data_IF_372964025493
#
_entry.id   IF_372964025493
#
_cell.length_a   1.000
_cell.length_b   1.000
_cell.length_c   1.000
_cell.angle_alpha   90.00
_cell.angle_beta   90.00
_cell.angle_gamma   90.00
#
_symmetry.space_group_name_H-M   'P 1'
#
loop_
_entity.id
_entity.type
_entity.pdbx_description
1 polymer ?
#
# COMPACT_ATOMS: atom_id res chain seq x y z
N UNK A 1 27.22 -28.91 -22.63
CA UNK A 1 27.24 -28.48 -20.91
C UNK A 1 26.93 -26.96 -20.91
N UNK A 2 25.70 -27.15 -20.20
CA UNK A 2 25.89 -26.14 -19.47
C UNK A 2 25.67 -24.73 -19.01
N UNK A 3 25.57 -23.35 -19.16
CA UNK A 3 24.36 -23.06 -18.65
C UNK A 3 24.10 -21.57 -18.88
N UNK A 4 22.59 -21.63 -19.25
CA UNK A 4 21.61 -20.08 -19.30
C UNK A 4 22.07 -19.29 -18.11
N UNK A 5 21.92 -17.71 -18.47
CA UNK A 5 21.22 -16.59 -18.27
C UNK A 5 21.80 -16.05 -16.94
N UNK A 6 22.21 -14.91 -16.51
CA UNK A 6 21.35 -14.03 -16.15
C UNK A 6 21.49 -12.40 -16.89
N UNK A 7 20.14 -12.28 -17.08
CA UNK A 7 20.10 -11.03 -17.48
C UNK A 7 19.31 -10.39 -16.33
N UNK A 8 20.32 -9.66 -15.38
CA UNK A 8 19.11 -8.80 -14.35
C UNK A 8 19.09 -7.55 -15.61
N UNK A 9 18.05 -7.92 -15.59
CA UNK A 9 17.55 -6.01 -16.23
C UNK A 9 16.85 -5.43 -15.33
N UNK A 10 17.88 -4.46 -14.03
CA UNK A 10 16.99 -3.74 -13.65
C UNK A 10 16.39 -2.52 -14.57
N UNK A 11 14.86 -2.94 -14.34
CA UNK A 11 14.27 -1.66 -15.35
C UNK A 11 14.22 -0.66 -14.33
N UNK A 12 14.56 0.52 -14.28
CA UNK A 12 14.56 1.97 -13.99
C UNK A 12 12.69 2.03 -13.19
N UNK A 13 13.25 2.39 -11.99
CA UNK A 13 12.70 3.24 -10.96
C UNK A 13 13.09 4.37 -10.45
N UNK A 14 13.49 5.34 -11.49
CA UNK A 14 13.79 7.18 -10.48
C UNK A 14 12.33 7.11 -9.48
N UNK A 15 11.89 6.31 -8.69
CA UNK A 15 11.74 6.48 -7.48
C UNK A 15 12.75 6.85 -6.35
N UNK A 16 13.33 8.03 -5.53
CA UNK A 16 14.32 8.29 -4.81
C UNK A 16 13.91 7.56 -3.64
N UNK A 17 14.28 6.93 -2.84
CA UNK A 17 13.72 5.71 -1.83
C UNK A 17 13.43 6.69 -0.69
N UNK A 18 12.44 7.69 -0.97
CA UNK A 18 12.69 8.44 0.33
C UNK A 18 11.34 7.99 1.34
N UNK A 19 12.13 7.55 2.24
CA UNK A 19 11.11 7.12 3.20
C UNK A 19 10.16 7.58 3.84
N UNK A 20 9.16 7.38 3.33
CA UNK A 20 7.37 8.76 4.05
C UNK A 20 7.61 8.70 5.43
N UNK A 21 7.70 10.48 5.28
CA UNK A 21 8.11 10.83 6.79
C UNK A 21 6.55 10.56 7.26
N UNK A 22 5.75 9.43 7.53
CA UNK A 22 4.43 9.19 8.53
C UNK A 22 4.37 10.23 9.56
N UNK A 23 2.94 10.39 9.70
CA UNK A 23 2.96 11.39 10.74
C UNK A 23 1.48 10.81 11.09
N UNK A 24 1.13 11.05 12.39
CA UNK A 24 -0.27 10.68 13.16
C UNK A 24 -1.09 11.38 12.51
N UNK A 25 -2.54 10.72 12.46
CA UNK A 25 -3.73 11.37 11.62
C UNK A 25 -3.40 11.27 9.60
N UNK A 26 -2.26 10.71 9.34
CA UNK A 26 -1.92 10.42 8.04
C UNK A 26 -2.96 9.21 7.52
N UNK A 27 -3.29 9.33 6.20
CA UNK A 27 -3.41 8.18 5.64
C UNK A 27 -2.63 7.16 4.34
N UNK A 28 -2.74 6.07 5.18
CA UNK A 28 -1.77 4.77 3.98
C UNK A 28 -2.81 4.12 3.67
N UNK A 29 -2.00 3.26 2.65
CA UNK A 29 -2.64 1.73 2.38
C UNK A 29 -1.47 0.58 2.76
N UNK A 30 -2.29 -0.43 3.09
CA UNK A 30 -1.73 -1.89 4.07
C UNK A 30 -1.63 -2.89 2.59
N UNK A 31 -0.18 -3.08 2.48
CA UNK A 31 0.07 -4.19 1.36
C UNK A 31 -0.64 -5.78 1.87
N UNK A 32 -1.12 -6.39 1.14
CA UNK A 32 -2.45 -7.23 1.59
C UNK A 32 -1.24 -8.39 1.40
N UNK A 33 -0.03 -8.51 0.54
CA UNK A 33 1.04 -9.62 0.49
C UNK A 33 1.16 -10.83 1.48
N UNK A 34 1.03 -10.13 2.94
CA UNK A 34 0.88 -10.76 4.19
C UNK A 34 -0.21 -11.75 4.79
N UNK A 35 -1.41 -11.15 3.76
CA UNK A 35 -2.82 -10.98 4.66
C UNK A 35 -3.24 -12.71 3.82
N UNK A 36 -3.01 -13.86 4.71
CA UNK A 36 -3.28 -15.24 4.70
C UNK A 36 -4.65 -15.32 4.87
N UNK A 37 -5.62 -14.24 5.39
CA UNK A 37 -6.88 -14.54 5.45
C UNK A 37 -7.84 -13.58 4.60
N UNK A 38 -7.25 -13.09 3.66
CA UNK A 38 -7.91 -12.71 2.84
C UNK A 38 -9.44 -13.47 1.84
N UNK A 39 -10.74 -13.43 1.59
CA UNK A 39 -11.28 -14.51 1.02
C UNK A 39 -11.23 -13.38 -0.82
N UNK A 40 -11.18 -15.26 -1.49
CA UNK A 40 -11.27 -14.70 -3.03
C UNK A 40 -9.49 -15.21 -3.15
N UNK A 41 -9.87 -15.45 -4.91
CA UNK A 41 -8.78 -15.69 -5.18
C UNK A 41 -7.78 -14.64 -5.59
N UNK A 42 -6.28 -15.16 -5.24
CA UNK A 42 -5.22 -14.39 -5.37
C UNK A 42 -5.11 -13.56 -6.29
N UNK A 43 -5.76 -13.53 -7.51
CA UNK A 43 -4.80 -13.01 -8.84
C UNK A 43 -6.10 -11.81 -9.08
N UNK A 44 -7.66 -11.65 -8.44
CA UNK A 44 -8.12 -10.40 -8.18
C UNK A 44 -8.41 -9.55 -7.40
N UNK A 45 -7.39 -9.93 -6.15
CA UNK A 45 -7.39 -9.20 -4.91
C UNK A 45 -6.22 -8.07 -5.08
N UNK A 46 -6.72 -6.81 -4.79
CA UNK A 46 -5.86 -5.63 -4.83
C UNK A 46 -4.96 -5.45 -3.52
N UNK A 47 -3.93 -5.30 -4.38
CA UNK A 47 -2.20 -5.30 -3.72
C UNK A 47 -2.28 -4.91 -2.20
N UNK A 48 -3.34 -3.51 -2.45
CA UNK A 48 -3.32 -2.74 -1.06
C UNK A 48 -4.84 -2.64 -0.70
N UNK A 49 -4.59 -2.54 0.42
CA UNK A 49 -5.94 -2.04 1.09
C UNK A 49 -6.22 -0.72 1.97
N UNK A 50 -6.63 -0.23 2.01
CA UNK A 50 -7.22 1.29 2.79
C UNK A 50 -8.44 2.07 2.57
N UNK A 51 -7.89 3.23 2.71
CA UNK A 51 -7.44 3.72 3.50
C UNK A 51 -7.50 3.34 4.36
N UNK A 52 -5.88 4.05 5.15
CA UNK A 52 -6.17 3.54 6.95
C UNK A 52 -5.61 4.67 7.56
N UNK A 53 -6.63 5.61 8.80
CA UNK A 53 -5.65 6.48 9.38
C UNK A 53 -4.34 5.96 10.61
N UNK A 54 -3.18 6.47 10.35
CA UNK A 54 -2.16 6.78 11.06
C UNK A 54 -2.71 7.18 12.62
N UNK A 55 -2.45 5.90 13.33
CA UNK A 55 -2.59 6.43 14.96
C UNK A 55 -1.83 6.54 15.87
N UNK A 56 -0.36 5.75 15.19
CA UNK A 56 0.59 6.25 15.79
C UNK A 56 1.87 5.54 15.39
N UNK A 57 2.92 6.53 15.01
CA UNK A 57 4.35 5.86 14.37
C UNK A 57 5.26 5.65 15.20
N UNK A 58 5.55 4.61 14.91
CA UNK A 58 6.87 3.56 16.08
C UNK A 58 8.12 3.54 15.52
N UNK A 59 8.91 4.56 15.95
CA UNK A 59 10.21 4.89 15.68
C UNK A 59 9.98 4.89 14.06
N UNK A 60 10.86 4.29 13.48
CA UNK A 60 11.29 4.58 11.93
C UNK A 60 10.76 3.71 11.36
N UNK A 61 10.11 2.26 11.78
CA UNK A 61 10.52 1.08 11.15
C UNK A 61 8.61 0.94 10.67
N UNK A 62 7.82 1.72 11.99
CA UNK A 62 6.56 0.43 11.84
C UNK A 62 5.85 2.03 11.94
N UNK A 63 4.45 1.49 11.77
CA UNK A 63 3.12 2.77 11.89
C UNK A 63 2.03 1.87 12.20
N UNK A 64 1.81 2.51 13.81
CA UNK A 64 -0.05 1.61 13.81
C UNK A 64 -0.94 2.40 12.92
N UNK A 65 -2.19 1.58 12.65
CA UNK A 65 -3.07 2.23 11.79
C UNK A 65 -4.68 1.62 12.51
N UNK A 66 -5.49 3.06 12.22
CA UNK A 66 -7.06 2.53 12.51
C UNK A 66 -7.53 1.40 11.56
N UNK A 67 -7.95 0.27 11.60
CA UNK A 67 -8.27 -0.87 11.13
C UNK A 67 -9.82 -1.50 10.98
N UNK A 68 -10.91 -0.71 9.95
CA UNK A 68 -11.81 -0.51 10.00
C UNK A 68 -12.39 -2.32 10.80
N UNK A 69 -13.71 -2.55 11.06
CA UNK A 69 -14.34 -3.50 11.67
C UNK A 69 -14.26 -4.67 10.61
N UNK A 70 -14.08 -4.77 9.36
CA UNK A 70 -13.81 -6.15 8.70
C UNK A 70 -12.09 -6.16 8.91
N UNK A 71 -11.21 -5.75 9.51
CA UNK A 71 -10.09 -5.88 9.64
C UNK A 71 -9.53 -5.93 11.21
N UNK A 72 -10.60 -5.59 11.87
CA UNK A 72 -10.35 -5.39 13.02
C UNK A 72 -9.44 -6.50 14.20
N UNK A 73 -9.72 -8.36 13.72
CA UNK A 73 -8.41 -9.11 13.88
C UNK A 73 -7.33 -9.43 13.95
N UNK A 74 -7.05 -8.38 12.81
CA UNK A 74 -5.55 -8.25 12.61
C UNK A 74 -4.86 -7.02 13.14
N UNK A 75 -3.50 -7.50 13.44
CA UNK A 75 -2.59 -6.77 13.98
C UNK A 75 -2.57 -5.14 13.61
N UNK A 76 -2.69 -4.30 14.23
CA UNK A 76 -2.33 -2.78 13.55
C UNK A 76 -1.96 -1.86 13.24
N UNK A 77 0.03 -2.75 13.73
CA UNK A 77 0.74 -2.26 13.31
C UNK A 77 1.38 -3.26 12.65
N UNK A 78 2.24 -2.19 11.18
CA UNK A 78 2.65 -2.76 10.00
C UNK A 78 3.81 -2.06 10.06
N UNK A 79 4.90 -2.89 9.08
CA UNK A 79 6.54 -2.19 9.29
C UNK A 79 6.25 -1.06 7.73
N UNK A 80 6.88 0.11 7.96
CA UNK A 80 6.81 1.10 7.10
C UNK A 80 7.01 0.31 5.10
N UNK A 81 7.70 -0.79 4.96
CA UNK A 81 8.14 -1.49 3.71
C UNK A 81 6.82 -2.37 3.15
N UNK A 82 6.00 -1.93 4.30
CA UNK A 82 4.54 -2.85 3.96
C UNK A 82 3.36 -2.19 3.55
N UNK A 83 3.99 -0.50 3.72
CA UNK A 83 2.52 0.53 3.81
C UNK A 83 2.84 1.60 2.39
N UNK A 84 2.12 1.94 2.16
CA UNK A 84 1.91 2.88 0.99
C UNK A 84 1.22 4.76 1.42
N UNK A 85 1.53 5.40 1.44
CA UNK A 85 1.15 6.88 1.41
C UNK A 85 -0.24 7.14 0.63
N UNK A 86 -1.25 7.13 1.00
CA UNK A 86 -2.69 7.50 -0.10
C UNK A 86 -2.47 8.81 -0.31
N UNK A 87 -2.24 9.02 -1.87
CA UNK A 87 -2.27 10.14 -2.25
C UNK A 87 -3.89 10.31 -2.24
N UNK A 88 -4.60 11.08 -2.07
CA UNK A 88 -6.03 11.69 -2.86
C UNK A 88 -5.80 11.91 -4.01
N UNK A 89 -6.01 11.20 -5.18
CA UNK A 89 -6.39 11.51 -6.62
C UNK A 89 -7.30 12.33 -6.68
N UNK A 90 -7.63 13.32 -8.36
CA UNK A 90 -8.30 14.50 -8.14
C UNK A 90 -9.67 13.99 -8.48
N UNK A 91 -9.67 12.77 -8.65
CA UNK A 91 -11.10 11.74 -8.73
C UNK A 91 -11.70 11.53 -7.65
N UNK A 92 -11.48 11.83 -6.53
CA UNK A 92 -11.46 11.68 -5.24
C UNK A 92 -12.49 13.28 -5.04
N UNK A 93 -12.07 14.00 -5.40
CA UNK A 93 -12.18 15.56 -5.18
C UNK A 93 -12.90 15.91 -5.85
N UNK A 94 -12.88 15.54 -6.87
CA UNK A 94 -14.08 15.68 -8.21
C UNK A 94 -14.77 14.50 -8.62
N UNK A 95 -15.93 14.11 -8.30
CA UNK A 95 -16.84 13.14 -8.72
C UNK A 95 -17.16 13.09 -10.08
N UNK A 96 -17.50 14.47 -10.14
CA UNK A 96 -18.27 14.62 -11.95
C UNK A 96 -17.72 14.63 -12.69
N UNK A 97 -16.10 14.74 -12.78
CA UNK A 97 -15.36 14.61 -14.11
C UNK A 97 -15.47 12.86 -14.62
N UNK A 98 -16.54 12.75 -15.17
CA UNK A 98 -17.03 11.93 -16.32
C UNK A 98 -15.61 11.94 -17.40
N UNK A 99 -14.99 11.29 -18.13
CA UNK A 99 -14.11 11.28 -19.22
C UNK A 99 -15.34 10.34 -20.07
N UNK A 100 -15.72 11.59 -20.89
CA UNK A 100 -16.37 10.55 -22.00
C UNK A 100 -15.55 10.15 -23.33
N UNK A 101 -15.77 8.88 -23.60
CA UNK A 101 -14.65 8.43 -24.35
C UNK A 101 -14.74 9.35 -25.47
N UNK A 102 -13.21 8.81 -26.14
CA UNK A 102 -13.08 9.95 -28.10
C UNK A 102 -13.19 8.30 -28.30
#
# INVERSE_FOLDING_TARGET
MHSRRKRIQQTEVGQTHMEPDFKERDQLLVSTLNFNNLKGPKKRRDSFVGPFTIIKVIGKHAVEVRLTEKFSRKHPVFPVSLVKPYLHTEEDKFPSRKKNPT
#
